data_IF_692278702726
#
_entry.id   IF_692278702726
#
_cell.length_a   1.000
_cell.length_b   1.000
_cell.length_c   1.000
_cell.angle_alpha   90.00
_cell.angle_beta   90.00
_cell.angle_gamma   90.00
#
_symmetry.space_group_name_H-M   'P 1'
#
loop_
_entity.id
_entity.type
_entity.pdbx_description
1 polymer ?
#
# COMPACT_ATOMS: atom_id res chain seq x y z
N UNK A 1 2.92 1.37 -10.43
CA UNK A 1 3.89 1.65 -9.71
C UNK A 1 4.46 2.57 -9.38
N UNK A 2 4.84 3.43 -10.53
CA UNK A 2 4.94 5.12 -10.77
C UNK A 2 4.24 6.19 -9.65
N UNK A 3 2.97 6.49 -10.03
CA UNK A 3 1.92 7.15 -9.00
C UNK A 3 2.28 6.49 -7.70
N UNK A 4 2.51 4.50 -7.52
CA UNK A 4 2.88 4.68 -5.81
C UNK A 4 4.33 5.83 -5.55
N UNK A 5 5.33 5.78 -6.17
CA UNK A 5 6.49 6.28 -5.96
C UNK A 5 6.52 8.02 -5.91
N UNK A 6 5.46 8.25 -6.91
CA UNK A 6 5.11 9.64 -6.84
C UNK A 6 4.31 9.97 -5.45
N UNK A 7 3.77 9.50 -4.71
CA UNK A 7 2.90 9.51 -3.44
C UNK A 7 3.72 9.44 -2.20
N UNK A 8 4.83 8.29 -2.17
CA UNK A 8 6.09 8.00 -1.24
C UNK A 8 7.17 9.31 -1.21
N UNK A 9 6.82 10.62 -2.66
CA UNK A 9 7.58 11.47 -2.13
C UNK A 9 6.93 12.65 -1.82
N UNK A 10 5.74 12.27 -1.23
CA UNK A 10 4.96 13.61 -0.35
C UNK A 10 4.85 13.20 1.42
N UNK A 11 5.72 12.19 1.40
CA UNK A 11 6.35 11.54 2.98
C UNK A 11 7.11 12.59 3.27
N UNK A 12 7.09 12.76 4.50
CA UNK A 12 8.57 13.90 5.19
C UNK A 12 9.49 12.95 5.43
N UNK A 13 10.90 13.86 5.04
CA UNK A 13 12.24 12.74 4.93
C UNK A 13 12.71 12.78 6.66
N UNK A 14 12.54 12.24 7.45
CA UNK A 14 12.89 12.13 8.92
C UNK A 14 13.68 10.42 8.84
N UNK A 15 14.99 10.76 9.81
CA UNK A 15 15.76 9.68 9.90
C UNK A 15 14.85 8.22 10.83
N UNK A 16 13.78 8.13 11.07
CA UNK A 16 13.00 7.09 11.89
C UNK A 16 11.87 6.37 10.81
N UNK A 17 11.72 7.16 9.53
CA UNK A 17 10.19 7.02 8.50
C UNK A 17 11.01 6.04 7.17
N UNK A 18 10.66 5.07 6.53
CA UNK A 18 10.70 4.58 5.32
C UNK A 18 9.49 5.70 4.83
N UNK A 19 10.34 6.02 3.54
CA UNK A 19 8.86 7.06 2.87
C UNK A 19 7.81 5.81 1.85
N UNK A 20 7.02 5.51 1.75
CA UNK A 20 6.35 4.33 0.63
C UNK A 20 5.21 5.20 0.56
N UNK A 21 4.78 5.02 -0.31
CA UNK A 21 3.39 4.83 -0.89
C UNK A 21 2.69 3.97 -1.71
N UNK A 22 1.15 3.86 -1.56
CA UNK A 22 0.33 3.18 -1.74
C UNK A 22 -0.68 3.40 -2.45
N UNK A 23 -1.61 2.22 -3.45
CA UNK A 23 -2.25 2.68 -4.16
C UNK A 23 -3.45 1.42 -4.09
N UNK A 24 -5.11 1.97 -4.04
CA UNK A 24 -5.82 0.71 -4.06
C UNK A 24 -6.55 0.91 -5.40
N UNK A 25 -6.46 0.12 -6.42
CA UNK A 25 -7.22 0.06 -7.75
C UNK A 25 -7.95 -0.71 -8.21
N UNK A 26 -9.13 -0.51 -8.68
CA UNK A 26 -9.99 -1.48 -9.55
C UNK A 26 -9.43 -1.34 -10.48
N UNK A 27 -9.22 -2.56 -11.21
CA UNK A 27 -8.60 -2.71 -12.45
C UNK A 27 -9.22 -3.29 -13.70
N UNK A 28 -10.47 -2.91 -13.09
CA UNK A 28 -11.74 -2.99 -14.50
C UNK A 28 -11.85 -2.07 -15.30
N UNK A 29 -12.03 -1.89 -16.39
CA UNK A 29 -12.71 -0.75 -17.22
C UNK A 29 -14.06 0.20 -17.03
N UNK A 30 -13.31 1.46 -16.47
CA UNK A 30 -14.20 2.04 -16.14
C UNK A 30 -15.53 2.40 -17.10
N UNK A 31 -16.88 2.17 -16.14
CA UNK A 31 -18.24 2.25 -17.64
C UNK A 31 -18.35 3.74 -17.76
N UNK A 32 -17.82 4.65 -16.99
CA UNK A 32 -18.27 5.86 -17.18
C UNK A 32 -17.86 6.21 -18.56
N UNK A 33 -18.58 6.39 -19.46
CA UNK A 33 -19.59 6.88 -20.76
C UNK A 33 -20.10 6.05 -21.78
N UNK A 34 -21.12 6.49 -21.95
CA UNK A 34 -21.64 6.28 -23.29
C UNK A 34 -21.19 6.91 -24.53
N UNK A 35 -20.59 6.60 -25.59
CA UNK A 35 -19.74 7.46 -26.64
C UNK A 35 -18.34 7.48 -27.01
N UNK A 36 -17.84 7.15 -28.00
CA UNK A 36 -16.87 6.66 -28.36
C UNK A 36 -15.89 5.51 -28.52
N UNK A 37 -15.95 4.45 -29.46
CA UNK A 37 -15.11 3.76 -29.27
C UNK A 37 -13.63 4.05 -29.74
N UNK A 38 -12.92 4.39 -29.22
CA UNK A 38 -11.41 4.53 -29.05
C UNK A 38 -10.18 4.76 -28.21
N UNK A 39 -10.59 4.82 -26.87
CA UNK A 39 -10.10 4.77 -25.91
C UNK A 39 -9.87 3.26 -24.99
N UNK A 40 -8.81 3.11 -24.86
CA UNK A 40 -8.45 1.91 -23.72
C UNK A 40 -8.96 2.75 -21.85
N UNK A 41 -10.26 2.33 -21.69
CA UNK A 41 -10.87 2.83 -20.22
C UNK A 41 -9.63 2.29 -19.21
N UNK A 42 -9.24 3.70 -18.67
CA UNK A 42 -8.04 3.02 -17.77
C UNK A 42 -8.75 2.69 -15.94
N UNK A 43 -7.63 1.93 -15.74
CA UNK A 43 -8.27 1.19 -14.41
C UNK A 43 -8.68 2.65 -13.39
N UNK A 44 -9.31 2.06 -12.18
CA UNK A 44 -9.95 3.49 -11.59
C UNK A 44 -8.64 3.40 -9.93
N UNK A 45 -8.14 4.49 -9.80
CA UNK A 45 -7.97 4.53 -8.25
C UNK A 45 -9.11 4.85 -7.17
N UNK A 46 -9.02 3.82 -6.43
CA UNK A 46 -10.02 4.15 -5.75
C UNK A 46 -9.84 4.59 -4.42
N UNK A 47 -8.10 4.29 -4.00
CA UNK A 47 -7.55 5.06 -2.63
C UNK A 47 -5.96 5.03 -2.61
N UNK A 48 -5.56 6.37 -1.95
CA UNK A 48 -4.04 6.68 -2.06
C UNK A 48 -3.76 6.68 -0.43
N UNK A 49 -2.35 6.04 -0.63
CA UNK A 49 -1.46 6.14 1.18
C UNK A 49 -0.33 6.67 0.70
N UNK A 50 0.44 7.51 1.78
CA UNK A 50 1.76 7.82 2.10
C UNK A 50 2.31 7.28 3.29
N UNK A 51 3.61 6.77 3.84
CA UNK A 51 3.89 7.06 5.28
C UNK A 51 3.63 8.46 5.75
N UNK A 52 2.93 8.17 7.08
CA UNK A 52 2.64 9.83 7.96
C UNK A 52 1.44 10.29 6.93
N UNK A 53 0.61 10.08 6.01
CA UNK A 53 0.05 10.71 5.57
C UNK A 53 -1.45 10.98 6.79
N UNK A 54 -1.69 9.79 7.64
CA UNK A 54 -2.97 9.97 8.31
C UNK A 54 -2.27 10.26 9.12
N UNK A 55 -3.11 10.63 10.81
CA UNK A 55 -2.20 10.85 12.11
C UNK A 55 -1.37 10.57 12.64
N UNK A 56 -0.49 9.93 13.66
CA UNK A 56 0.03 9.12 14.18
C UNK A 56 1.43 8.30 13.15
N UNK A 57 1.80 7.18 13.94
CA UNK A 57 2.34 6.44 13.06
C UNK A 57 2.01 5.40 11.75
N UNK A 58 1.82 6.04 10.83
CA UNK A 58 1.29 5.25 9.67
C UNK A 58 1.82 4.89 8.78
N UNK A 59 1.44 3.63 8.36
CA UNK A 59 2.24 2.99 7.08
C UNK A 59 1.60 3.35 5.65
N UNK A 60 2.32 3.29 4.52
CA UNK A 60 1.12 3.98 3.33
C UNK A 60 0.08 3.10 3.00
N UNK A 61 -0.04 1.65 3.51
CA UNK A 61 -0.97 0.66 3.19
C UNK A 61 -1.87 0.68 4.08
N UNK A 62 -1.44 1.53 4.87
CA UNK A 62 -2.41 1.97 6.36
C UNK A 62 -3.67 3.12 5.98
N UNK A 63 -2.95 4.13 5.26
CA UNK A 63 -3.28 5.10 5.14
C UNK A 63 -4.20 4.88 3.78
N UNK A 64 -4.48 4.45 3.11
CA UNK A 64 -4.94 3.34 1.80
C UNK A 64 -5.63 2.81 2.01
N UNK A 65 -5.69 2.09 3.13
CA UNK A 65 -6.93 1.10 3.38
C UNK A 65 -8.04 1.56 4.41
N UNK A 66 -7.09 2.96 5.48
CA UNK A 66 -8.41 3.77 6.03
C UNK A 66 -9.05 4.48 5.34
N UNK A 67 -8.57 5.29 4.46
CA UNK A 67 -9.72 5.56 3.59
C UNK A 67 -10.44 5.09 2.81
N UNK A 68 -10.34 4.08 2.45
CA UNK A 68 -12.01 3.23 1.65
C UNK A 68 -12.79 2.51 2.83
N UNK A 69 -12.32 2.79 3.81
CA UNK A 69 -13.09 2.50 5.21
C UNK A 69 -14.04 3.20 5.63
N UNK A 70 -13.58 4.86 4.90
CA UNK A 70 -14.12 5.95 5.97
C UNK A 70 -15.65 5.66 5.51
N UNK A 71 -16.42 6.13 5.96
CA UNK A 71 -18.07 5.80 5.71
C UNK A 71 -18.51 7.01 5.66
N UNK A 72 -18.22 8.17 5.60
CA UNK A 72 -18.87 9.40 4.66
C UNK A 72 -17.03 10.21 3.93
N UNK A 73 -17.65 11.23 3.11
CA UNK A 73 -16.51 11.80 2.66
C UNK A 73 -16.09 13.10 3.39
N UNK A 74 -16.65 13.22 4.12
CA UNK A 74 -16.31 14.29 5.03
C UNK A 74 -15.82 13.78 6.34
N UNK A 75 -15.78 12.47 6.97
CA UNK A 75 -15.18 12.24 8.21
C UNK A 75 -14.10 11.56 7.71
N UNK A 76 -12.73 12.43 9.07
CA UNK A 76 -11.75 11.87 8.76
C UNK A 76 -11.78 10.68 8.30
N UNK A 77 -10.44 9.59 8.04
CA UNK A 77 -10.27 8.46 8.15
C UNK A 77 -9.64 7.72 9.68
N UNK A 78 -10.04 6.51 10.05
CA UNK A 78 -9.91 6.31 11.05
C UNK A 78 -8.55 5.53 11.17
N UNK A 79 -7.61 5.44 11.57
CA UNK A 79 -6.17 4.53 11.58
C UNK A 79 -6.57 3.43 12.20
N UNK A 80 -7.45 3.05 12.46
CA UNK A 80 -7.76 1.71 13.58
C UNK A 80 -8.13 0.68 12.26
N UNK A 81 -7.97 -0.89 12.19
CA UNK A 81 -9.16 -1.09 11.43
C UNK A 81 -10.82 -1.41 12.14
N UNK A 82 -11.75 -1.14 10.95
CA UNK A 82 -12.97 -1.37 11.56
C UNK A 82 -13.16 -2.83 11.53
N UNK A 83 -14.21 -3.17 12.25
CA UNK A 83 -14.49 -4.66 12.66
C UNK A 83 -15.34 -5.49 11.14
N UNK A 84 -14.85 -6.78 11.13
CA UNK A 84 -15.39 -7.44 10.01
C UNK A 84 -16.80 -7.02 9.59
N UNK A 85 -18.14 -7.13 10.08
CA UNK A 85 -18.75 -6.82 9.86
C UNK A 85 -19.21 -5.51 8.69
N UNK A 86 -18.40 -4.41 9.48
CA UNK A 86 -18.12 -3.04 8.57
C UNK A 86 -17.67 -3.57 7.54
N UNK A 87 -16.58 -3.74 7.57
CA UNK A 87 -15.42 -4.07 6.13
C UNK A 87 -16.36 -4.71 5.29
N UNK A 88 -17.60 -6.16 5.41
CA UNK A 88 -18.09 -6.85 4.97
C UNK A 88 -19.16 -6.00 4.11
N UNK A 89 -19.78 -4.53 4.52
CA UNK A 89 -20.81 -3.34 4.04
C UNK A 89 -20.02 -2.77 3.16
N UNK A 90 -18.89 -3.17 2.66
CA UNK A 90 -18.11 -1.76 2.24
C UNK A 90 -18.36 -1.95 0.93
N UNK A 91 -19.19 -0.94 0.28
CA UNK A 91 -19.64 -0.97 -1.45
C UNK A 91 -18.22 -1.17 -2.63
N UNK A 92 -17.30 -1.83 -2.16
CA UNK A 92 -15.95 -2.09 -3.03
C UNK A 92 -16.21 -3.48 -3.51
N UNK A 93 -16.06 -3.32 -4.59
CA UNK A 93 -15.64 -4.61 -5.81
C UNK A 93 -14.74 -5.94 -5.29
N UNK A 94 -15.67 -6.86 -5.00
CA UNK A 94 -15.01 -8.21 -4.61
C UNK A 94 -14.21 -8.74 -5.20
N UNK A 95 -13.18 -9.53 -4.84
CA UNK A 95 -12.33 -10.37 -5.84
C UNK A 95 -11.61 -10.02 -6.51
N UNK A 96 -11.59 -8.81 -6.73
CA UNK A 96 -10.66 -8.37 -8.19
C UNK A 96 -9.40 -6.84 -8.00
N UNK A 97 -9.74 -6.29 -6.89
CA UNK A 97 -9.21 -5.55 -6.27
C UNK A 97 -7.48 -5.59 -5.81
N UNK A 98 -6.45 -4.20 -6.81
CA UNK A 98 -5.22 -4.94 -6.97
C UNK A 98 -4.36 -3.52 -5.55
N UNK A 99 -3.52 -3.56 -4.89
CA UNK A 99 -2.82 -2.99 -4.07
C UNK A 99 -1.32 -2.92 -4.94
N UNK A 100 -0.88 -1.88 -5.08
CA UNK A 100 -0.06 -1.46 -5.05
C UNK A 100 0.71 -0.45 -4.01
N UNK A 101 2.10 -1.32 -3.66
CA UNK A 101 3.15 0.04 -2.64
C UNK A 101 4.14 -0.74 -3.10
N UNK A 102 5.37 0.60 -2.65
CA UNK A 102 6.34 0.44 -2.99
C UNK A 102 7.97 -0.02 -2.42
N UNK A 103 7.13 -0.45 -1.58
CA UNK A 103 7.99 -1.30 -0.25
C UNK A 103 6.97 -2.57 -0.25
N UNK A 104 7.50 -3.89 -0.01
CA UNK A 104 7.27 -4.82 0.70
C UNK A 104 6.10 -4.84 2.21
N UNK A 105 5.01 -5.23 2.07
CA UNK A 105 3.64 -5.08 3.52
C UNK A 105 4.71 -5.93 4.49
N UNK A 106 4.94 -5.13 5.81
CA UNK A 106 5.53 -5.62 6.53
C UNK A 106 4.58 -6.46 7.46
N UNK A 107 4.97 -7.50 7.96
CA UNK A 107 4.37 -8.45 8.80
C UNK A 107 4.38 -8.24 10.45
N UNK A 108 5.44 -7.51 10.48
CA UNK A 108 5.97 -6.99 12.27
C UNK A 108 6.04 -5.31 11.90
N UNK A 109 5.50 -4.42 13.41
CA UNK A 109 5.91 -3.54 13.44
C UNK A 109 6.37 -2.99 15.05
N UNK A 110 7.75 -2.50 14.95
CA UNK A 110 8.26 -1.85 16.03
C UNK A 110 7.47 -0.86 17.01
N UNK A 111 6.64 -0.35 16.35
CA UNK A 111 5.68 0.73 16.98
C UNK A 111 4.31 -0.32 17.69
N UNK A 112 4.30 -1.94 17.76
CA UNK A 112 3.29 -2.14 18.18
C UNK A 112 1.78 -1.85 17.43
N UNK A 113 2.00 -1.37 16.64
CA UNK A 113 0.73 -1.27 15.55
C UNK A 113 0.18 -2.63 14.75
N UNK A 114 -0.46 -2.70 14.38
CA UNK A 114 -1.29 -3.51 13.72
C UNK A 114 -0.02 -3.86 12.22
N UNK A 115 0.44 -5.08 11.79
CA UNK A 115 1.14 -5.23 10.54
C UNK A 115 0.24 -4.68 8.79
N UNK A 116 1.15 -4.67 8.15
CA UNK A 116 0.40 -3.97 6.95
C UNK A 116 -0.34 -5.64 6.30
N UNK A 117 0.25 -6.80 6.28
CA UNK A 117 -0.10 -7.46 5.57
C UNK A 117 -1.32 -8.52 6.65
N UNK A 118 -2.13 -7.97 7.91
CA UNK A 118 -2.41 -8.24 8.54
C UNK A 118 -4.08 -7.32 8.13
N UNK A 119 -3.30 -6.08 7.65
CA UNK A 119 -4.20 -5.35 7.02
C UNK A 119 -5.42 -5.10 6.31
N UNK A 120 -4.17 -5.79 4.80
CA UNK A 120 -4.44 -6.51 3.80
C UNK A 120 -5.52 -7.82 3.76
N UNK A 121 -4.94 -8.51 4.97
CA UNK A 121 -5.80 -9.78 4.85
C UNK A 121 -7.19 -9.62 5.83
N UNK A 122 -7.35 -8.39 6.24
CA UNK A 122 -8.46 -8.02 6.50
C UNK A 122 -9.92 -7.79 5.53
N UNK A 123 -9.17 -7.23 4.26
CA UNK A 123 -9.46 -6.52 2.78
C UNK A 123 -9.50 -8.20 1.94
N UNK A 124 -9.10 -9.14 2.34
CA UNK A 124 -8.77 -10.51 1.26
C UNK A 124 -9.99 -10.66 0.14
N UNK A 125 -11.24 -10.07 0.80
CA UNK A 125 -12.28 -10.60 0.08
C UNK A 125 -12.51 -9.24 -1.19
N UNK A 126 -11.58 -8.64 -1.17
CA UNK A 126 -11.66 -7.63 -2.18
C UNK A 126 -10.39 -7.28 -2.98
N UNK A 127 -9.03 -7.80 -2.29
CA UNK A 127 -7.54 -7.53 -2.63
C UNK A 127 -7.14 -8.95 -2.97
N UNK A 128 -7.10 -9.20 -4.32
CA UNK A 128 -6.62 -10.57 -4.82
C UNK A 128 -5.24 -10.11 -5.54
N UNK A 129 -4.70 -9.07 -5.54
CA UNK A 129 -3.55 -8.92 -5.82
C UNK A 129 -2.89 -7.72 -5.39
N UNK A 130 -1.19 -8.01 -5.04
CA UNK A 130 -0.63 -6.87 -4.26
C UNK A 130 0.61 -6.97 -4.66
N UNK A 131 0.82 -5.60 -5.94
CA UNK A 131 2.36 -5.41 -6.58
C UNK A 131 3.34 -4.69 -5.68
N UNK A 132 4.26 -5.15 -5.30
CA UNK A 132 5.22 -4.88 -4.71
C UNK A 132 6.03 -3.80 -5.83
N UNK A 133 6.96 -2.74 -5.53
CA UNK A 133 7.87 -2.33 -5.80
C UNK A 133 9.36 -2.70 -5.68
N UNK A 134 9.36 -2.93 -4.05
CA UNK A 134 10.65 -3.53 -3.85
C UNK A 134 10.49 -4.20 -2.63
N UNK A 135 11.00 -5.41 -2.95
CA UNK A 135 10.85 -7.16 -2.00
C UNK A 135 11.91 -6.30 -0.69
N UNK A 136 11.97 -6.61 0.92
CA UNK A 136 12.34 -6.12 1.45
C UNK A 136 13.51 -6.73 0.64
N UNK A 137 14.78 -5.99 1.10
CA UNK A 137 15.81 -6.86 0.95
C UNK A 137 16.61 -7.60 2.13
N UNK A 138 17.43 -8.83 2.27
CA UNK A 138 17.88 -9.48 3.11
C UNK A 138 18.44 -9.31 3.86
N UNK A 139 18.96 -8.15 3.46
CA UNK A 139 19.87 -6.66 4.46
C UNK A 139 19.36 -6.32 5.28
N UNK A 140 18.22 -5.81 5.99
CA UNK A 140 17.10 -5.13 6.15
C UNK A 140 16.32 -5.32 7.54
N UNK A 141 15.70 -7.14 7.35
CA UNK A 141 15.32 -7.64 8.54
C UNK A 141 15.19 -8.79 7.75
N UNK A 142 16.01 -9.86 8.30
CA UNK A 142 16.44 -11.70 7.91
C UNK A 142 14.65 -12.02 8.30
N UNK A 143 14.07 -12.40 7.30
CA UNK A 143 12.63 -13.27 7.82
C UNK A 143 11.19 -12.54 7.25
N UNK A 144 11.43 -11.20 6.61
CA UNK A 144 10.06 -10.65 6.40
C UNK A 144 9.32 -11.77 5.45
N UNK A 145 8.27 -12.30 5.79
CA UNK A 145 7.60 -12.96 5.18
C UNK A 145 6.55 -12.78 4.50
N UNK A 146 6.59 -11.31 4.36
CA UNK A 146 5.04 -10.87 4.10
C UNK A 146 4.16 -11.30 2.55
N UNK A 147 5.25 -11.14 1.48
CA UNK A 147 5.06 -12.05 0.22
C UNK A 147 4.48 -13.55 0.95
N UNK A 148 5.17 -14.50 1.46
CA UNK A 148 4.52 -15.69 1.75
C UNK A 148 3.14 -15.83 2.77
N UNK A 149 3.11 -14.91 3.71
CA UNK A 149 1.81 -14.84 4.60
C UNK A 149 1.00 -14.31 3.45
N UNK A 150 0.52 -13.11 2.89
CA UNK A 150 -0.23 -12.99 1.67
C UNK A 150 -0.50 -14.35 0.34
N UNK A 151 0.48 -14.96 0.13
CA UNK A 151 0.45 -15.69 -0.92
C UNK A 151 -0.62 -17.13 -0.21
N UNK A 152 0.01 -17.17 1.17
CA UNK A 152 -0.67 -18.82 1.53
C UNK A 152 -2.04 -18.76 2.23
N UNK A 153 -2.30 -16.75 2.33
CA UNK A 153 -3.93 -16.88 1.96
C UNK A 153 -4.82 -16.37 0.82
N UNK A 154 -4.04 -16.56 -0.25
CA UNK A 154 -4.62 -16.46 -1.46
C UNK A 154 -4.50 -15.43 -2.11
N UNK A 155 -3.56 -14.62 -1.43
CA UNK A 155 -3.51 -13.43 -2.15
C UNK A 155 -2.32 -13.34 -3.24
N UNK A 156 -2.39 -13.03 -4.17
CA UNK A 156 -1.46 -13.06 -5.41
C UNK A 156 -0.51 -11.44 -4.95
N UNK A 157 0.68 -11.83 -5.19
CA UNK A 157 2.09 -10.99 -4.61
C UNK A 157 2.84 -10.79 -6.04
N UNK A 158 3.23 -9.67 -6.39
CA UNK A 158 3.91 -9.42 -7.88
C UNK A 158 5.06 -8.47 -8.02
N UNK A 159 6.10 -8.79 -8.06
CA UNK A 159 7.49 -8.01 -8.07
C UNK A 159 7.38 -7.29 -9.07
N UNK A 160 7.03 -5.92 -9.09
CA UNK A 160 7.23 -4.89 -10.24
C UNK A 160 8.55 -4.03 -10.31
N UNK A 161 9.67 -4.90 -11.27
CA UNK A 161 10.45 -4.16 -11.86
C UNK A 161 11.06 -3.21 -12.59
N UNK A 162 12.15 -2.60 -12.47
CA UNK A 162 12.92 -1.84 -12.98
C UNK A 162 12.81 -0.45 -12.03
N UNK A 163 12.16 -0.08 -11.06
CA UNK A 163 12.15 1.02 -10.12
C UNK A 163 12.48 1.28 -8.90
N UNK A 164 13.54 -0.31 -8.22
CA UNK A 164 13.88 -0.86 -7.29
C UNK A 164 15.07 0.30 -6.34
N UNK A 165 15.87 0.88 -7.79
CA UNK A 165 16.78 1.74 -6.91
C UNK A 165 15.97 2.97 -6.68
N UNK A 166 15.02 3.64 -7.43
CA UNK A 166 14.71 4.91 -7.48
C UNK A 166 13.52 4.73 -5.98
N UNK A 167 12.82 3.45 -6.17
CA UNK A 167 12.11 3.72 -4.62
C UNK A 167 13.11 3.31 -3.40
N UNK A 168 14.31 2.81 -2.87
CA UNK A 168 15.14 2.84 -2.45
C UNK A 168 15.65 3.90 -2.18
N UNK A 169 15.58 5.03 -3.10
CA UNK A 169 15.87 5.97 -2.82
C UNK A 169 15.29 7.18 -2.13
N UNK A 170 14.48 6.90 -2.57
CA UNK A 170 13.29 7.75 -1.93
C UNK A 170 12.47 7.46 -0.79
N UNK A 171 12.59 5.97 -0.40
CA UNK A 171 12.26 5.59 0.41
C UNK A 171 13.13 5.99 1.81
N UNK A 172 14.36 6.01 1.36
CA UNK A 172 15.60 6.37 2.90
C UNK A 172 15.91 7.73 2.91
N UNK A 173 15.44 8.58 1.81
CA UNK A 173 15.29 10.07 1.79
C UNK A 173 15.40 10.67 3.36
N UNK A 174 16.67 10.65 3.86
CA UNK A 174 16.14 11.92 5.33
C UNK A 174 16.91 10.52 6.67
N UNK A 175 17.68 9.43 6.07
CA UNK A 175 18.39 8.58 6.83
C UNK A 175 19.47 8.85 6.77
N UNK A 176 20.53 8.99 8.07
CA UNK A 176 21.98 9.07 8.15
C UNK A 176 22.20 7.83 7.61
N UNK A 177 23.01 8.00 6.60
CA UNK A 177 24.11 7.03 6.20
C UNK A 177 24.54 6.62 6.70
N UNK A 178 25.30 5.21 7.50
CA UNK A 178 26.62 4.56 8.06
C UNK A 178 27.35 5.07 7.50
N UNK A 179 28.05 5.82 8.46
CA UNK A 179 29.49 6.46 7.85
C UNK A 179 30.29 5.68 7.27
N UNK A 180 30.86 5.90 6.17
CA UNK A 180 31.86 4.61 5.68
C UNK A 180 32.32 3.83 6.82
N UNK A 181 32.73 2.57 7.22
CA UNK A 181 33.62 1.86 8.02
C UNK A 181 35.01 2.43 7.87
N UNK A 182 35.75 2.53 8.87
CA UNK A 182 37.25 2.97 9.12
C UNK A 182 38.18 1.68 7.92
#
# INVERSE_FOLDING_TARGET
MAQALTLARSSPCLPTNYRVGALLVDPSPSTASSQEPSTPSSPTVLATGYTLELPGNTHAEQCCIAKVSSPAADAPPSTELPGDQQIQQLALPRGRLALYTTMEPCVERLSGNLPCVQRILAYRDFITDVYVGVLEPDTFVKGNSGRAVLEAAGVKVHHVVGLEDEILEVATAGHTRPAPGP
#
